data_IF_115090757790
#
_entry.id   IF_115090757790
#
_cell.length_a   1.000
_cell.length_b   1.000
_cell.length_c   1.000
_cell.angle_alpha   90.00
_cell.angle_beta   90.00
_cell.angle_gamma   90.00
#
_symmetry.space_group_name_H-M   'P 1'
#
loop_
_entity.id
_entity.type
_entity.pdbx_description
1 polymer ?
#
# COMPACT_ATOMS: atom_id res chain seq x y z
N UNK A 1 -8.48 25.62 -6.50
CA UNK A 1 -8.45 24.86 -5.33
C UNK A 1 -7.89 23.92 -5.46
N UNK A 2 -6.90 23.97 -3.94
CA UNK A 2 -5.80 22.66 -3.72
C UNK A 2 -6.14 21.18 -3.45
N UNK A 3 -6.09 20.62 -4.88
CA UNK A 3 -6.21 19.41 -4.72
C UNK A 3 -4.88 18.50 -3.80
N UNK A 4 -3.99 19.18 -3.67
CA UNK A 4 -2.66 18.69 -3.35
C UNK A 4 -2.66 18.23 -1.62
N UNK A 5 -3.73 18.50 -1.00
CA UNK A 5 -3.58 17.81 0.63
C UNK A 5 -4.18 16.76 0.55
N UNK A 6 -5.30 16.43 -0.22
CA UNK A 6 -5.69 14.66 -0.24
C UNK A 6 -5.01 13.23 -0.73
N UNK A 7 -4.28 13.91 -1.81
CA UNK A 7 -3.76 12.95 -2.27
C UNK A 7 -1.86 12.74 -1.44
N UNK A 8 -1.64 13.87 -0.75
CA UNK A 8 -0.39 13.43 -0.02
C UNK A 8 -0.92 12.82 1.07
N UNK A 9 -1.65 12.96 1.43
CA UNK A 9 -2.62 12.46 2.70
C UNK A 9 -3.03 10.99 2.59
N UNK A 10 -3.17 10.40 1.41
CA UNK A 10 -3.54 9.18 1.10
C UNK A 10 -2.07 8.31 0.74
N UNK A 11 -0.98 8.93 -0.12
CA UNK A 11 -0.20 9.02 0.00
C UNK A 11 0.75 8.71 1.62
N UNK A 12 0.21 9.28 2.46
CA UNK A 12 1.45 8.96 3.49
C UNK A 12 0.72 7.62 4.28
N UNK A 13 -0.67 7.38 4.25
CA UNK A 13 -1.59 6.44 4.66
C UNK A 13 -0.50 4.74 4.19
N UNK A 14 -0.14 5.27 2.93
CA UNK A 14 -0.06 3.55 2.61
C UNK A 14 1.45 3.54 2.98
N UNK A 15 2.41 4.64 2.83
CA UNK A 15 3.99 4.99 3.40
C UNK A 15 3.69 4.28 5.03
N UNK A 16 2.99 4.52 6.20
CA UNK A 16 2.72 4.41 6.91
C UNK A 16 1.92 2.76 7.18
N UNK A 17 1.18 2.43 6.70
CA UNK A 17 1.36 1.09 6.42
C UNK A 17 2.24 0.02 5.98
N UNK A 18 2.95 0.48 4.85
CA UNK A 18 4.58 0.06 4.64
C UNK A 18 5.40 -0.27 5.71
N UNK A 19 5.62 0.89 6.93
CA UNK A 19 6.26 0.99 7.62
C UNK A 19 6.09 -0.06 9.01
N UNK A 20 4.25 -0.07 9.30
CA UNK A 20 3.87 -0.99 10.50
C UNK A 20 3.82 -2.49 10.36
N UNK A 21 4.24 -2.83 8.86
CA UNK A 21 4.54 -4.15 8.59
C UNK A 21 6.13 -4.89 8.93
N UNK A 22 6.30 -5.67 9.53
CA UNK A 22 7.26 -6.44 10.43
C UNK A 22 8.01 -7.02 8.57
N UNK A 23 9.86 -7.49 8.81
CA UNK A 23 9.97 -8.51 7.66
C UNK A 23 9.76 -9.63 7.62
N UNK A 24 8.90 -10.52 8.59
CA UNK A 24 8.61 -11.70 8.88
C UNK A 24 7.11 -11.59 8.83
N UNK A 25 6.32 -10.37 8.55
CA UNK A 25 4.74 -10.38 9.15
C UNK A 25 4.55 -9.93 7.26
N UNK A 26 2.80 -10.62 6.96
CA UNK A 26 2.52 -10.04 5.97
C UNK A 26 1.27 -8.71 6.57
N UNK A 27 1.86 -7.88 5.64
CA UNK A 27 0.49 -7.16 5.79
C UNK A 27 -0.53 -7.57 4.71
N UNK A 28 -1.69 -6.97 5.04
CA UNK A 28 -2.74 -7.21 3.93
C UNK A 28 -4.17 -6.04 4.31
N UNK A 29 -4.55 -5.46 3.21
CA UNK A 29 -5.18 -4.30 2.86
C UNK A 29 -6.92 -4.83 1.92
N UNK A 30 -7.82 -4.45 2.17
CA UNK A 30 -8.89 -4.89 0.80
C UNK A 30 -9.60 -3.68 0.13
N UNK A 31 -9.63 -3.60 -1.15
CA UNK A 31 -10.23 -2.71 -1.66
C UNK A 31 -11.47 -2.08 -1.15
N UNK A 32 -11.21 -0.80 -0.99
CA UNK A 32 -12.41 0.00 -0.73
C UNK A 32 -13.55 0.56 -1.87
N UNK A 33 -14.31 0.69 -1.74
CA UNK A 33 -15.43 1.17 -2.80
C UNK A 33 -14.51 2.54 -4.07
N UNK A 34 -14.59 2.12 -5.39
CA UNK A 34 -13.93 2.66 -6.12
C UNK A 34 -12.06 2.20 -6.11
N UNK A 35 -11.78 1.24 -5.67
CA UNK A 35 -10.45 1.05 -5.57
C UNK A 35 -11.21 -0.47 -6.33
N UNK A 36 -9.60 -0.51 -6.81
CA UNK A 36 -8.88 -1.96 -7.65
C UNK A 36 -8.05 -2.70 -6.68
N UNK A 37 -8.14 -4.37 -6.47
CA UNK A 37 -6.92 -5.04 -6.13
C UNK A 37 -5.15 -4.89 -6.67
N UNK A 38 -5.70 -4.45 -8.06
CA UNK A 38 -4.22 -4.06 -8.66
C UNK A 38 -3.99 -2.55 -8.53
N UNK A 39 -5.33 -1.68 -8.50
CA UNK A 39 -4.39 -0.58 -8.09
C UNK A 39 -4.05 -0.17 -6.49
N UNK A 40 -4.31 -0.92 -5.92
CA UNK A 40 -4.10 -1.32 -4.43
C UNK A 40 -2.59 -1.58 -4.27
N UNK A 41 -2.39 -3.23 -5.19
CA UNK A 41 -1.03 -3.48 -4.64
C UNK A 41 0.11 -2.46 -5.52
N UNK A 42 -0.16 -1.22 -6.50
CA UNK A 42 0.90 -0.29 -6.60
C UNK A 42 1.16 0.46 -6.04
N UNK A 43 -0.26 1.08 -5.30
CA UNK A 43 -0.04 1.66 -4.20
C UNK A 43 0.55 1.55 -3.32
N UNK A 44 0.70 0.60 -2.40
CA UNK A 44 1.80 -0.77 -1.93
C UNK A 44 3.12 0.02 -2.16
N UNK A 45 3.10 -1.11 -3.50
CA UNK A 45 5.04 -0.73 -4.14
C UNK A 45 5.54 0.10 -4.25
N UNK A 46 4.53 1.47 -4.35
CA UNK A 46 5.25 2.92 -4.97
C UNK A 46 5.12 3.61 -3.19
N UNK A 47 4.31 2.84 -2.66
CA UNK A 47 4.70 3.65 -0.76
C UNK A 47 6.24 3.03 -0.23
N UNK A 48 5.98 1.55 -0.31
CA UNK A 48 7.39 0.67 -0.16
C UNK A 48 8.67 1.81 -0.65
N UNK A 49 8.69 1.91 -2.52
CA UNK A 49 9.38 2.91 -2.97
C UNK A 49 9.96 3.91 -2.00
N UNK A 50 9.36 4.61 -2.17
CA UNK A 50 9.15 5.95 -1.49
C UNK A 50 9.98 5.71 0.33
N UNK A 51 9.90 4.78 0.62
CA UNK A 51 10.32 4.75 2.05
C UNK A 51 11.36 4.02 2.08
N UNK A 52 11.90 3.33 1.08
CA UNK A 52 13.68 2.65 0.83
C UNK A 52 13.45 1.56 1.02
N UNK A 53 12.14 0.86 1.02
CA UNK A 53 11.76 -0.79 0.92
C UNK A 53 11.52 -1.76 -0.47
N UNK A 54 11.55 -2.63 -0.03
CA UNK A 54 10.58 -3.30 -1.66
C UNK A 54 9.79 -4.46 -1.29
N UNK A 55 8.84 -4.08 -2.05
CA UNK A 55 6.91 -4.74 -1.73
C UNK A 55 6.89 -5.84 -2.03
N UNK A 56 6.83 -7.27 -2.05
CA UNK A 56 6.40 -7.98 -2.79
C UNK A 56 4.67 -8.24 -2.62
N UNK A 57 4.12 -8.04 -3.20
CA UNK A 57 2.48 -8.14 -3.71
C UNK A 57 1.46 -9.05 -4.04
N UNK A 58 0.78 -10.09 -3.64
CA UNK A 58 0.26 -10.73 -4.19
C UNK A 58 -1.70 -10.73 -3.57
N UNK A 59 -2.32 -11.06 -4.81
CA UNK A 59 -3.75 -11.28 -4.61
C UNK A 59 -4.29 -12.61 -4.11
N UNK A 60 -4.89 -12.52 -2.75
CA UNK A 60 -5.83 -13.87 -2.58
C UNK A 60 -7.00 -13.22 -2.02
N UNK A 61 -8.03 -14.03 -2.66
CA UNK A 61 -9.91 -13.46 -2.33
C UNK A 61 -10.02 -11.99 -1.92
N UNK A 62 -9.89 -11.49 -3.16
CA UNK A 62 -10.15 -10.24 -2.83
C UNK A 62 -9.27 -8.84 -2.75
N UNK A 63 -8.41 -9.91 -1.27
CA UNK A 63 -7.37 -8.61 -0.54
C UNK A 63 -6.07 -8.79 -1.21
N UNK A 64 -5.49 -7.59 -1.08
CA UNK A 64 -4.04 -7.59 -1.30
C UNK A 64 -3.50 -7.95 0.03
N UNK A 65 -2.34 -8.99 -0.55
CA UNK A 65 -1.49 -9.17 0.54
C UNK A 65 0.59 -8.87 0.26
N UNK A 66 0.83 -8.35 1.11
CA UNK A 66 2.23 -7.78 0.59
C UNK A 66 3.54 -8.17 2.04
N UNK A 67 4.55 -8.51 1.65
CA UNK A 67 5.68 -8.44 2.49
C UNK A 67 6.86 -7.47 2.03
N UNK A 68 7.27 -6.59 2.90
CA UNK A 68 8.32 -5.82 2.92
C UNK A 68 9.81 -6.03 3.36
N UNK A 69 10.77 -6.00 2.43
CA UNK A 69 12.10 -6.23 2.90
C UNK A 69 12.99 -4.43 2.59
#
# INVERSE_FOLDING_TARGET
>A
MRQTGRLTARMRQYEDYVNSVKGDEAGKLTPEEGETTRGLALRISRAAKRVGKTADTWVRDGSVYFVVS
#
